data_IF_261154873977
#
_entry.id   IF_261154873977
#
_cell.length_a   1.000
_cell.length_b   1.000
_cell.length_c   1.000
_cell.angle_alpha   90.00
_cell.angle_beta   90.00
_cell.angle_gamma   90.00
#
_symmetry.space_group_name_H-M   'P 1'
#
loop_
_entity.id
_entity.type
_entity.pdbx_description
1 polymer ?
#
# COMPACT_ATOMS: atom_id res chain seq x y z
N UNK A 1 -15.81 -46.57 44.57
CA UNK A 1 -15.69 -46.52 43.34
C UNK A 1 -16.82 -44.96 42.70
N UNK A 2 -16.24 -44.27 42.94
CA UNK A 2 -16.64 -42.41 42.69
C UNK A 2 -15.90 -41.67 42.15
N UNK A 3 -15.15 -41.95 41.05
CA UNK A 3 -14.08 -41.19 40.12
C UNK A 3 -14.48 -40.78 39.00
N UNK A 4 -15.65 -39.51 38.77
CA UNK A 4 -16.11 -39.21 37.58
C UNK A 4 -17.11 -37.53 38.07
N UNK A 5 -16.64 -36.68 36.95
CA UNK A 5 -17.65 -35.40 37.40
C UNK A 5 -16.71 -34.69 38.08
N UNK A 6 -15.69 -34.68 37.94
CA UNK A 6 -14.69 -32.98 38.40
C UNK A 6 -14.01 -32.86 36.79
N UNK A 7 -14.02 -33.08 35.65
CA UNK A 7 -13.75 -32.53 34.51
C UNK A 7 -14.98 -31.03 34.33
N UNK A 8 -15.09 -30.16 35.38
CA UNK A 8 -15.29 -28.84 35.19
C UNK A 8 -15.61 -28.61 33.65
N UNK A 9 -16.26 -28.60 33.14
CA UNK A 9 -16.56 -28.24 31.42
C UNK A 9 -15.71 -26.95 31.40
N UNK A 10 -14.54 -26.82 30.81
CA UNK A 10 -13.62 -25.69 30.64
C UNK A 10 -14.07 -25.33 29.66
N UNK A 11 -15.05 -25.37 28.89
CA UNK A 11 -15.74 -25.00 27.35
C UNK A 11 -16.75 -23.61 27.51
N UNK A 12 -16.73 -22.80 28.63
CA UNK A 12 -16.75 -21.62 28.57
C UNK A 12 -16.32 -20.33 28.05
N UNK A 13 -14.89 -20.57 27.31
CA UNK A 13 -14.31 -19.30 27.12
C UNK A 13 -14.95 -18.77 26.06
N UNK A 14 -15.00 -19.73 24.51
CA UNK A 14 -15.11 -19.30 23.76
C UNK A 14 -16.27 -19.07 23.11
N UNK A 15 -17.47 -19.78 23.67
CA UNK A 15 -18.79 -19.06 23.84
C UNK A 15 -18.79 -17.92 24.24
N UNK A 16 -18.51 -17.26 25.80
CA UNK A 16 -18.86 -15.65 25.94
C UNK A 16 -18.31 -14.71 24.88
N UNK A 17 -16.66 -15.29 24.47
CA UNK A 17 -16.19 -14.46 23.60
C UNK A 17 -16.90 -14.28 22.16
N UNK A 18 -17.33 -15.17 21.78
CA UNK A 18 -18.01 -15.36 20.49
C UNK A 18 -19.53 -14.19 20.59
N UNK A 19 -19.97 -14.39 22.10
CA UNK A 19 -20.92 -13.33 22.26
C UNK A 19 -20.78 -12.05 22.36
N UNK A 20 -19.28 -11.40 23.09
CA UNK A 20 -18.66 -10.00 22.88
C UNK A 20 -18.66 -9.85 21.34
N UNK A 21 -17.71 -10.11 20.83
CA UNK A 21 -17.57 -10.37 19.54
C UNK A 21 -19.01 -10.09 18.40
N UNK A 22 -20.14 -10.80 18.67
CA UNK A 22 -21.41 -10.21 18.16
C UNK A 22 -22.19 -8.85 18.42
N UNK A 23 -21.58 -8.67 20.01
CA UNK A 23 -22.37 -7.44 20.70
C UNK A 23 -21.10 -6.31 20.34
N UNK A 24 -20.14 -6.33 19.59
CA UNK A 24 -19.09 -5.21 19.76
C UNK A 24 -19.95 -4.02 18.64
N UNK A 25 -19.76 -2.95 19.01
CA UNK A 25 -20.58 -1.70 18.73
C UNK A 25 -19.74 -0.38 18.58
N UNK A 26 -18.71 -0.55 19.35
CA UNK A 26 -17.80 0.74 19.24
C UNK A 26 -16.59 -0.02 19.40
N UNK A 27 -15.14 1.48 19.05
CA UNK A 27 -13.98 1.26 18.53
C UNK A 27 -13.49 0.52 19.67
N UNK A 28 -13.62 0.95 21.20
CA UNK A 28 -13.60 0.43 22.35
C UNK A 28 -13.20 -1.10 22.59
N UNK A 29 -14.76 -1.68 21.95
CA UNK A 29 -15.26 -3.05 22.15
C UNK A 29 -14.68 -4.00 21.22
N UNK A 30 -14.24 -3.09 20.04
CA UNK A 30 -13.27 -4.09 18.87
C UNK A 30 -11.92 -4.29 19.39
N UNK A 31 -11.32 -3.52 20.23
CA UNK A 31 -9.81 -3.51 20.60
C UNK A 31 -10.07 -4.13 21.96
N UNK A 32 -10.97 -4.01 22.68
CA UNK A 32 -11.40 -4.93 23.77
C UNK A 32 -10.77 -6.66 23.37
N UNK A 33 -11.86 -6.96 22.36
CA UNK A 33 -12.28 -7.97 21.70
C UNK A 33 -10.99 -8.66 20.76
N UNK A 34 -9.99 -7.45 20.33
CA UNK A 34 -9.24 -7.96 19.18
C UNK A 34 -8.08 -8.24 20.30
N UNK A 35 -7.62 -8.00 21.20
CA UNK A 35 -6.52 -8.00 22.01
C UNK A 35 -7.24 -9.50 23.00
N UNK A 36 -8.35 -9.69 23.62
CA UNK A 36 -8.52 -11.15 24.19
C UNK A 36 -8.35 -12.20 23.30
N UNK A 37 -8.98 -12.13 21.88
CA UNK A 37 -8.47 -12.78 20.39
C UNK A 37 -7.18 -13.28 20.46
N UNK A 38 -6.16 -11.88 20.18
CA UNK A 38 -4.46 -11.95 20.12
C UNK A 38 -4.22 -12.98 21.01
N UNK A 39 -4.39 -12.64 22.82
CA UNK A 39 -3.76 -13.17 23.75
C UNK A 39 -4.49 -15.13 23.75
N UNK A 40 -5.84 -14.88 23.40
CA UNK A 40 -6.05 -16.77 23.09
C UNK A 40 -5.05 -17.72 22.14
N UNK A 41 -4.60 -16.73 21.02
CA UNK A 41 -4.25 -17.39 20.15
C UNK A 41 -2.81 -17.53 19.75
N UNK A 42 -2.29 -16.25 20.96
CA UNK A 42 -0.70 -16.98 21.34
C UNK A 42 -0.97 -17.80 22.47
N UNK A 43 -1.76 -18.29 23.17
CA UNK A 43 -2.01 -18.75 24.37
C UNK A 43 -1.86 -20.54 24.07
N UNK A 44 -2.81 -20.79 22.67
CA UNK A 44 -2.92 -21.63 22.35
C UNK A 44 -1.80 -21.98 21.23
N UNK A 45 -1.09 -20.92 20.38
CA UNK A 45 -0.01 -21.55 19.85
C UNK A 45 1.74 -21.76 21.01
N UNK A 46 1.53 -21.44 21.64
CA UNK A 46 2.39 -22.17 22.59
C UNK A 46 2.12 -23.44 23.88
N UNK A 47 1.44 -23.89 23.42
CA UNK A 47 1.02 -25.35 24.05
C UNK A 47 1.85 -26.10 23.42
N UNK A 48 2.58 -27.20 23.76
CA UNK A 48 3.14 -28.11 23.37
C UNK A 48 2.63 -29.46 23.76
N UNK A 49 2.21 -30.05 23.24
CA UNK A 49 1.43 -30.32 21.84
C UNK A 49 -0.13 -29.28 21.48
N UNK A 50 -0.02 -28.49 20.47
CA UNK A 50 -1.01 -27.19 20.22
C UNK A 50 -2.28 -28.70 20.52
N UNK A 51 -3.33 -28.01 20.92
CA UNK A 51 -4.79 -28.57 20.56
C UNK A 51 -5.07 -28.00 18.72
N UNK A 52 -5.34 -29.22 18.13
CA UNK A 52 -5.60 -28.72 16.96
C UNK A 52 -7.28 -28.47 16.94
N UNK A 53 -8.39 -28.97 17.85
CA UNK A 53 -9.47 -28.60 18.04
C UNK A 53 -9.47 -27.10 18.67
N UNK A 54 -8.59 -26.69 19.71
CA UNK A 54 -8.76 -25.35 20.23
C UNK A 54 -7.99 -24.40 19.17
N UNK A 55 -7.38 -24.81 18.51
CA UNK A 55 -6.63 -23.56 17.28
C UNK A 55 -7.86 -23.32 15.94
N UNK A 56 -8.69 -24.50 15.63
CA UNK A 56 -9.53 -23.96 15.18
C UNK A 56 -11.05 -23.15 15.10
N UNK A 57 -11.20 -23.76 16.88
CA UNK A 57 -12.18 -22.59 17.28
C UNK A 57 -11.56 -21.03 17.75
N UNK A 58 -10.45 -21.49 17.84
CA UNK A 58 -9.60 -19.75 17.63
C UNK A 58 -9.80 -19.12 16.18
N UNK A 59 -9.34 -19.94 15.14
CA UNK A 59 -9.80 -19.64 13.90
C UNK A 59 -11.43 -18.85 13.67
N UNK A 60 -11.95 -20.09 13.74
CA UNK A 60 -13.37 -19.26 13.88
C UNK A 60 -13.68 -18.20 14.54
N UNK A 61 -13.46 -17.68 15.58
CA UNK A 61 -13.63 -16.73 16.58
C UNK A 61 -13.08 -15.01 16.05
N UNK A 62 -11.60 -15.95 15.22
CA UNK A 62 -10.89 -14.75 14.31
C UNK A 62 -11.76 -14.36 12.72
N UNK A 63 -12.43 -15.48 12.49
CA UNK A 63 -13.09 -15.32 11.32
C UNK A 63 -14.60 -14.06 11.79
N UNK A 64 -15.27 -14.68 12.49
CA UNK A 64 -15.86 -14.39 13.42
C UNK A 64 -16.36 -12.65 13.50
N UNK A 65 -15.19 -12.23 14.17
CA UNK A 65 -14.46 -10.89 14.21
C UNK A 65 -14.15 -10.15 12.82
N UNK A 66 -13.73 -10.74 11.82
CA UNK A 66 -13.36 -10.23 11.25
C UNK A 66 -14.72 -9.72 10.15
N UNK A 67 -15.54 -10.85 9.73
CA UNK A 67 -17.08 -10.59 9.65
C UNK A 67 -17.91 -9.65 10.59
N UNK A 68 -17.84 -9.39 11.93
CA UNK A 68 -18.24 -8.30 12.57
C UNK A 68 -17.73 -7.14 12.05
N UNK A 69 -16.61 -6.96 12.38
CA UNK A 69 -16.12 -5.66 11.58
C UNK A 69 -16.24 -4.92 10.30
N UNK A 70 -16.62 -6.15 9.69
CA UNK A 70 -17.19 -5.92 7.99
C UNK A 70 -18.64 -4.76 8.30
N UNK A 71 -19.19 -5.41 8.96
CA UNK A 71 -20.36 -5.08 9.04
C UNK A 71 -20.73 -3.52 10.44
N UNK A 72 -19.14 -2.96 11.10
CA UNK A 72 -19.67 -1.66 11.37
C UNK A 72 -18.86 -0.70 10.83
N UNK A 73 -19.80 0.38 11.02
CA UNK A 73 -19.64 1.49 10.05
C UNK A 73 -19.22 2.33 11.07
N UNK A 74 -19.74 2.40 12.16
CA UNK A 74 -19.53 3.44 13.46
C UNK A 74 -17.45 3.18 13.16
N UNK A 75 -16.61 2.38 12.58
CA UNK A 75 -15.52 2.35 13.07
C UNK A 75 -14.58 2.72 11.74
N UNK A 76 -13.17 3.58 12.32
CA UNK A 76 -12.92 4.28 10.91
C UNK A 76 -12.58 2.71 10.27
N UNK A 77 -12.19 3.64 8.39
CA UNK A 77 -11.68 2.63 7.58
C UNK A 77 -9.90 2.18 8.31
N UNK A 78 -9.34 3.18 8.37
CA UNK A 78 -8.07 2.95 9.07
C UNK A 78 -7.76 2.21 9.96
N UNK A 79 -8.54 2.35 11.07
CA UNK A 79 -8.46 1.21 12.33
C UNK A 79 -9.09 0.05 12.05
N UNK A 80 -10.26 -0.66 11.46
CA UNK A 80 -10.50 -1.66 10.76
C UNK A 80 -9.19 -2.76 9.75
N UNK A 81 -8.68 -1.53 9.15
CA UNK A 81 -7.15 -1.97 8.26
C UNK A 81 -6.08 -2.58 9.20
N UNK A 82 -5.96 -1.73 10.04
CA UNK A 82 -5.11 -2.12 11.64
C UNK A 82 -5.52 -3.33 12.38
N UNK A 83 -6.24 -3.41 12.50
CA UNK A 83 -6.87 -4.54 13.36
C UNK A 83 -6.73 -6.05 12.62
N UNK A 84 -7.19 -5.82 11.12
CA UNK A 84 -7.33 -6.80 10.46
C UNK A 84 -5.59 -7.52 10.26
N UNK A 85 -4.73 -6.41 9.66
CA UNK A 85 -3.64 -6.69 9.84
C UNK A 85 -3.00 -7.02 11.08
N UNK A 86 -3.20 -6.64 11.85
CA UNK A 86 -2.72 -6.77 13.48
C UNK A 86 -2.94 -8.40 13.88
N UNK A 87 -4.20 -9.12 13.40
CA UNK A 87 -4.88 -10.08 13.61
C UNK A 87 -4.20 -11.45 12.64
N UNK A 88 -3.62 -10.57 11.06
CA UNK A 88 -2.74 -11.47 10.50
C UNK A 88 -1.23 -11.77 10.62
N UNK A 89 -0.77 -10.54 11.34
CA UNK A 89 0.52 -11.01 11.62
C UNK A 89 0.40 -11.73 13.18
N UNK A 90 -0.46 -11.76 13.86
CA UNK A 90 -0.13 -12.61 15.11
C UNK A 90 -0.75 -13.99 14.79
N UNK A 91 -0.94 -14.31 13.91
CA UNK A 91 -1.38 -15.70 13.14
C UNK A 91 -0.25 -15.88 12.47
N UNK A 92 0.22 -15.33 11.77
CA UNK A 92 1.87 -15.69 11.26
C UNK A 92 3.23 -15.56 12.08
N UNK A 93 2.80 -15.28 13.05
CA UNK A 93 4.05 -15.24 13.92
C UNK A 93 3.82 -16.04 14.47
N UNK A 94 2.98 -16.68 15.50
CA UNK A 94 2.25 -17.33 16.48
C UNK A 94 2.19 -18.75 15.93
N UNK A 95 2.01 -19.35 14.90
CA UNK A 95 1.53 -20.39 14.36
C UNK A 95 2.73 -20.67 13.76
N UNK A 96 3.51 -21.87 13.47
CA UNK A 96 4.47 -23.07 12.83
C UNK A 96 3.78 -23.24 11.70
N UNK A 97 4.74 -23.22 10.52
CA UNK A 97 4.28 -23.18 8.84
C UNK A 97 2.86 -24.60 8.67
N UNK A 98 3.65 -25.41 9.47
CA UNK A 98 2.17 -26.58 9.51
C UNK A 98 0.59 -25.99 10.12
N UNK A 99 0.88 -25.18 10.84
CA UNK A 99 -0.29 -24.97 11.83
C UNK A 99 -0.94 -23.92 10.63
N UNK A 100 -0.61 -22.84 9.70
CA UNK A 100 -1.29 -22.28 8.73
C UNK A 100 -2.12 -22.33 8.39
N UNK A 101 -2.32 -23.66 8.05
CA UNK A 101 -3.94 -24.34 6.57
C UNK A 101 -4.97 -23.83 7.93
N UNK A 102 -4.87 -24.38 8.92
CA UNK A 102 -5.80 -24.34 10.49
C UNK A 102 -6.47 -22.62 10.34
N UNK A 103 -5.71 -21.60 10.29
CA UNK A 103 -5.80 -20.43 10.03
C UNK A 103 -6.31 -19.78 8.69
N UNK A 104 -6.73 -20.62 7.87
CA UNK A 104 -7.08 -20.98 6.39
C UNK A 104 -8.55 -19.74 6.28
N UNK A 105 -9.07 -20.61 7.04
CA UNK A 105 -11.12 -19.62 7.15
C UNK A 105 -10.64 -18.22 8.00
N UNK A 106 -9.77 -18.09 8.75
CA UNK A 106 -9.68 -16.68 9.76
C UNK A 106 -9.04 -15.55 8.37
N UNK A 107 -7.65 -16.04 7.75
CA UNK A 107 -7.46 -15.90 6.78
C UNK A 107 -7.86 -15.02 5.80
N UNK A 108 -8.88 -16.40 5.10
CA UNK A 108 -10.49 -16.10 4.14
C UNK A 108 -10.87 -14.66 4.41
N UNK A 109 -11.31 -15.12 6.36
CA UNK A 109 -12.42 -14.11 6.12
C UNK A 109 -11.84 -12.81 6.53
N UNK A 110 -10.41 -12.42 6.80
CA UNK A 110 -9.67 -11.39 6.68
C UNK A 110 -9.41 -10.98 5.60
N UNK A 111 -9.79 -11.19 4.65
CA UNK A 111 -9.21 -10.84 2.92
C UNK A 111 -10.84 -11.00 2.34
N UNK A 112 -11.78 -11.38 2.55
CA UNK A 112 -12.81 -11.10 2.57
C UNK A 112 -13.68 -9.77 2.94
N UNK A 113 -13.41 -9.57 4.21
CA UNK A 113 -13.22 -7.98 4.74
C UNK A 113 -12.79 -6.42 3.79
N UNK A 114 -11.88 -7.00 3.29
CA UNK A 114 -10.77 -6.07 2.78
C UNK A 114 -11.23 -6.27 1.33
N UNK A 115 -11.64 -7.22 0.81
CA UNK A 115 -13.05 -6.92 -0.92
C UNK A 115 -14.21 -6.44 -0.61
N UNK A 116 -14.56 -6.44 0.40
CA UNK A 116 -16.75 -5.62 0.40
C UNK A 116 -16.16 -4.53 1.23
N UNK A 117 -14.78 -3.78 1.31
CA UNK A 117 -14.65 -2.55 1.86
C UNK A 117 -14.18 -2.08 0.69
N UNK A 118 -13.43 -2.85 0.00
CA UNK A 118 -12.79 -2.62 -1.79
C UNK A 118 -14.26 -2.08 -2.64
N UNK A 119 -14.76 -3.10 -2.92
CA UNK A 119 -16.28 -2.89 -3.43
C UNK A 119 -16.99 -1.46 -3.22
N UNK A 120 -17.52 -1.69 -1.73
CA UNK A 120 -18.12 -0.08 -1.33
C UNK A 120 -17.56 0.79 -1.87
N UNK A 121 -16.09 0.85 -1.13
CA UNK A 121 -15.48 2.46 -1.45
C UNK A 121 -15.54 2.44 -3.22
N UNK A 122 -15.19 1.84 -4.24
CA UNK A 122 -15.44 1.78 -5.63
C UNK A 122 -16.89 1.78 -6.38
N UNK A 123 -17.84 1.52 -5.44
CA UNK A 123 -19.10 2.06 -5.60
C UNK A 123 -19.62 3.34 -5.50
N UNK A 124 -18.95 3.86 -3.93
CA UNK A 124 -18.90 5.26 -3.58
C UNK A 124 -18.36 5.87 -4.46
N UNK A 125 -17.23 5.80 -5.04
CA UNK A 125 -16.55 6.64 -5.48
C UNK A 125 -17.29 6.53 -6.96
N UNK A 126 -18.09 5.66 -7.58
CA UNK A 126 -18.80 5.16 -9.00
C UNK A 126 -20.10 6.29 -8.80
N UNK A 127 -20.50 6.41 -7.55
CA UNK A 127 -21.69 7.63 -6.59
C UNK A 127 -21.21 9.10 -6.92
N UNK A 128 -20.18 9.27 -6.82
CA UNK A 128 -20.01 10.96 -6.48
C UNK A 128 -19.33 10.95 -7.87
N UNK A 129 -19.42 10.34 -9.24
CA UNK A 129 -18.79 10.25 -10.29
C UNK A 129 -19.34 10.25 -11.67
N UNK A 130 -19.91 8.75 -11.00
CA UNK A 130 -20.88 8.19 -12.68
C UNK A 130 -22.55 9.21 -12.44
N UNK A 131 -22.65 9.76 -13.65
CA UNK A 131 -23.73 10.32 -13.75
C UNK A 131 -23.93 11.92 -12.78
N UNK A 132 -22.97 12.33 -12.33
CA UNK A 132 -22.57 13.67 -11.53
C UNK A 132 -21.51 14.35 -12.61
N UNK A 133 -22.14 15.76 -13.67
CA UNK A 133 -21.30 16.53 -14.17
C UNK A 133 -20.04 16.98 -13.08
N UNK A 134 -18.81 16.61 -14.46
CA UNK A 134 -17.78 16.92 -13.41
C UNK A 134 -17.33 18.32 -13.13
N UNK A 135 -17.90 19.22 -12.93
CA UNK A 135 -17.98 20.67 -12.77
C UNK A 135 -18.67 20.52 -11.48
N UNK A 136 -19.10 19.74 -11.39
CA UNK A 136 -20.09 19.21 -9.64
C UNK A 136 -19.58 18.50 -8.85
N UNK A 137 -18.06 17.92 -8.93
CA UNK A 137 -17.59 16.73 -7.91
C UNK A 137 -17.06 17.44 -6.65
N UNK A 138 -17.12 17.05 -5.55
CA UNK A 138 -16.57 17.15 -4.46
C UNK A 138 -15.51 16.99 -4.48
N UNK A 139 -14.68 17.15 -4.97
CA UNK A 139 -12.90 16.78 -4.59
C UNK A 139 -12.12 16.37 -3.64
N UNK A 140 -12.89 17.00 -2.02
CA UNK A 140 -12.30 16.27 -0.79
C UNK A 140 -12.75 14.98 -0.56
N UNK A 141 -14.58 15.52 -0.89
CA UNK A 141 -14.87 13.21 -0.51
C UNK A 141 -14.30 12.43 -1.50
N UNK A 142 -14.41 12.91 -2.80
CA UNK A 142 -12.94 12.04 -3.53
C UNK A 142 -11.84 11.62 -3.37
N UNK A 143 -11.09 12.46 -2.62
CA UNK A 143 -10.06 12.46 -2.33
C UNK A 143 -9.94 11.69 -0.84
N UNK A 144 -11.12 12.19 0.11
CA UNK A 144 -11.31 11.10 1.16
C UNK A 144 -11.60 9.33 0.88
N UNK A 145 -12.44 9.44 -0.14
CA UNK A 145 -13.01 8.17 -0.68
C UNK A 145 -11.82 7.43 -1.07
N UNK A 146 -10.87 7.96 -2.03
CA UNK A 146 -9.66 7.13 -2.15
C UNK A 146 -8.80 6.99 -1.58
N UNK A 147 -8.27 7.74 -0.69
CA UNK A 147 -7.34 7.58 0.81
C UNK A 147 -8.02 6.47 1.43
N UNK A 148 -9.60 6.26 1.94
CA UNK A 148 -9.92 5.24 2.19
C UNK A 148 -10.09 4.11 1.38
N UNK A 149 -9.97 3.85 0.33
CA UNK A 149 -9.80 2.72 -0.64
C UNK A 149 -8.63 1.80 -0.53
N UNK A 150 -7.50 3.13 -0.42
CA UNK A 150 -6.04 2.78 -0.46
C UNK A 150 -5.51 1.70 0.55
N UNK A 151 -6.44 2.11 1.79
CA UNK A 151 -6.06 1.15 2.40
C UNK A 151 -6.50 -0.25 3.11
N UNK A 152 -7.18 -0.55 2.22
CA UNK A 152 -7.58 -2.06 1.57
C UNK A 152 -6.97 -2.76 0.26
N UNK A 153 -6.10 -1.57 -0.59
CA UNK A 153 -5.66 -2.08 -1.39
C UNK A 153 -4.02 -2.53 -1.56
N UNK A 154 -3.68 -2.83 0.00
CA UNK A 154 -2.28 -2.96 0.55
C UNK A 154 -1.88 -3.99 -0.34
N UNK A 155 -1.08 -3.70 -1.67
CA UNK A 155 -1.02 -4.55 -2.98
C UNK A 155 -0.07 -5.80 -2.05
N UNK A 156 -0.38 -7.44 -2.05
CA UNK A 156 0.59 -8.57 -1.39
C UNK A 156 1.72 -7.93 -1.50
N UNK A 157 2.30 -8.27 -0.36
CA UNK A 157 3.86 -7.84 -0.03
C UNK A 157 5.03 -8.11 -1.33
N UNK A 158 4.81 -7.14 -2.22
CA UNK A 158 5.65 -7.79 -3.25
C UNK A 158 6.85 -8.64 -3.01
N UNK A 159 6.48 -9.95 -3.98
CA UNK A 159 7.28 -10.47 -3.25
C UNK A 159 8.77 -10.40 -3.87
N UNK A 160 9.90 -10.11 -2.98
CA UNK A 160 11.34 -9.38 -3.45
C UNK A 160 11.79 -9.89 -4.75
N UNK A 161 11.20 -11.08 -4.61
CA UNK A 161 11.81 -11.80 -6.19
C UNK A 161 11.56 -11.64 -7.42
N UNK A 162 10.27 -10.50 -7.57
CA UNK A 162 9.65 -9.65 -8.78
C UNK A 162 10.81 -8.46 -9.34
N UNK A 163 12.18 -8.52 -8.93
CA UNK A 163 13.32 -7.24 -9.41
C UNK A 163 12.88 -7.47 -11.05
N UNK A 164 11.69 -6.33 -11.64
CA UNK A 164 11.28 -6.19 -13.03
C UNK A 164 12.54 -5.31 -13.14
N UNK A 165 12.83 -5.57 -14.52
CA UNK A 165 14.37 -5.01 -15.14
C UNK A 165 14.61 -3.86 -14.59
N UNK A 166 16.29 -3.84 -14.17
CA UNK A 166 16.71 -2.78 -13.66
C UNK A 166 16.51 -1.43 -14.08
N UNK A 167 15.57 -0.71 -13.15
CA UNK A 167 15.18 0.66 -13.58
C UNK A 167 16.28 1.47 -14.00
N UNK A 168 16.12 2.34 -15.11
CA UNK A 168 16.87 3.71 -15.90
C UNK A 168 17.97 3.90 -14.24
N UNK A 169 18.65 3.67 -14.62
CA UNK A 169 20.05 4.33 -13.65
C UNK A 169 19.86 6.08 -14.08
N UNK A 170 19.82 6.36 -12.71
CA UNK A 170 18.82 7.86 -12.29
C UNK A 170 20.37 8.41 -13.08
N UNK A 171 20.63 8.64 -14.01
CA UNK A 171 21.36 9.72 -14.63
C UNK A 171 22.96 9.97 -13.80
N UNK A 172 23.79 8.84 -14.10
CA UNK A 172 25.44 8.93 -14.06
C UNK A 172 26.16 9.66 -15.18
N UNK A 173 26.47 11.05 -15.08
CA UNK A 173 26.89 11.58 -16.03
C UNK A 173 28.08 10.35 -16.82
N UNK A 174 28.30 9.89 -18.24
CA UNK A 174 28.95 8.91 -19.00
C UNK A 174 30.57 9.51 -18.44
N UNK A 175 31.43 9.03 -18.01
CA UNK A 175 32.48 8.44 -18.53
C UNK A 175 33.16 7.35 -17.94
N UNK A 176 33.72 6.15 -18.23
CA UNK A 176 34.75 5.31 -17.86
C UNK A 176 34.17 4.84 -16.76
N UNK A 177 33.38 2.86 -17.33
CA UNK A 177 34.27 2.14 -16.94
C UNK A 177 34.63 1.47 -15.32
N UNK A 178 34.22 2.41 -14.40
CA UNK A 178 34.43 1.57 -13.04
C UNK A 178 33.00 0.90 -12.48
N UNK A 179 33.34 -0.16 -11.39
CA UNK A 179 32.32 -0.76 -10.58
C UNK A 179 31.55 -0.06 -9.68
N UNK A 180 31.24 1.16 -9.88
CA UNK A 180 31.19 2.09 -9.29
C UNK A 180 30.11 1.85 -8.04
N UNK A 181 30.25 2.30 -6.47
CA UNK A 181 29.51 2.05 -6.07
C UNK A 181 27.84 2.04 -6.59
N UNK A 182 27.18 1.40 -6.23
CA UNK A 182 25.80 0.98 -6.30
C UNK A 182 24.98 2.07 -5.32
N UNK A 183 24.10 3.07 -5.91
CA UNK A 183 23.71 4.58 -5.48
C UNK A 183 22.14 3.87 -4.40
N UNK A 184 22.51 3.02 -2.91
CA UNK A 184 21.49 2.87 -2.22
C UNK A 184 20.38 3.65 -2.11
N UNK A 185 20.58 5.05 -2.04
CA UNK A 185 19.81 6.12 -2.12
C UNK A 185 19.12 6.85 -3.33
N UNK A 186 18.20 7.00 -3.24
CA UNK A 186 17.44 7.89 -4.68
C UNK A 186 16.93 8.82 -3.26
N UNK A 187 17.05 10.25 -3.98
CA UNK A 187 16.14 10.96 -3.09
C UNK A 187 15.23 11.88 -4.52
N UNK A 188 14.01 12.32 -4.07
CA UNK A 188 12.91 12.55 -4.60
C UNK A 188 12.37 13.65 -4.27
N UNK A 189 12.06 14.90 -4.80
CA UNK A 189 11.43 15.89 -4.34
C UNK A 189 9.96 15.90 -3.93
N UNK A 190 9.85 16.25 -2.63
CA UNK A 190 8.60 16.65 -2.15
C UNK A 190 7.36 17.68 -2.37
N UNK A 191 8.06 18.09 -3.88
CA UNK A 191 7.26 19.19 -4.87
C UNK A 191 6.27 18.13 -5.48
N UNK A 192 5.11 18.75 -5.54
CA UNK A 192 4.07 17.90 -6.56
C UNK A 192 4.18 18.61 -7.73
N UNK A 193 4.38 17.80 -8.79
CA UNK A 193 4.24 18.00 -10.41
C UNK A 193 3.26 19.07 -10.68
N UNK A 194 1.79 18.80 -10.39
CA UNK A 194 1.00 19.17 -10.48
C UNK A 194 0.74 20.56 -9.84
N UNK A 195 0.27 20.14 -9.06
CA UNK A 195 0.03 21.91 -8.28
C UNK A 195 1.47 22.95 -7.63
N UNK A 196 2.75 22.24 -8.34
CA UNK A 196 4.23 22.81 -7.42
C UNK A 196 4.45 23.08 -6.07
N UNK A 197 3.61 22.50 -5.54
CA UNK A 197 2.82 22.61 -3.89
C UNK A 197 3.72 21.44 -2.90
N UNK A 198 3.69 21.61 -1.80
CA UNK A 198 3.90 20.49 -0.78
C UNK A 198 3.15 18.88 -1.30
N UNK A 199 3.55 17.87 -1.39
CA UNK A 199 2.52 16.96 -1.61
C UNK A 199 1.85 16.67 -0.08
N UNK A 200 0.88 16.65 0.13
CA UNK A 200 0.21 16.54 1.42
C UNK A 200 -0.40 14.97 1.85
N UNK A 201 -1.16 14.29 0.61
CA UNK A 201 -1.57 13.11 0.51
C UNK A 201 -0.96 12.30 -1.03
N UNK A 202 0.52 11.28 -1.03
CA UNK A 202 1.56 10.84 -1.75
C UNK A 202 0.97 9.78 -2.15
N UNK A 203 0.53 10.23 -3.57
CA UNK A 203 -0.55 9.48 -4.40
C UNK A 203 0.29 8.36 -5.67
N UNK A 204 -0.41 7.46 -6.43
CA UNK A 204 0.52 7.15 -7.28
C UNK A 204 -0.46 6.44 -8.19
N UNK A 205 -0.55 5.99 -9.57
CA UNK A 205 -1.39 4.65 -10.15
C UNK A 205 -0.78 3.45 -10.02
N UNK A 206 -1.94 2.53 -9.37
CA UNK A 206 -1.74 1.17 -9.44
C UNK A 206 -1.11 0.67 -10.39
N UNK A 207 -0.86 0.77 -11.47
CA UNK A 207 0.06 0.42 -12.27
C UNK A 207 1.23 1.09 -12.81
N UNK A 208 1.92 2.31 -11.99
CA UNK A 208 2.60 2.94 -11.98
C UNK A 208 3.68 2.25 -11.67
N UNK A 209 5.19 2.16 -12.27
CA UNK A 209 6.15 1.33 -11.85
C UNK A 209 6.70 2.17 -11.26
N UNK A 210 6.99 3.59 -11.63
CA UNK A 210 8.07 4.86 -10.99
C UNK A 210 7.81 4.98 -9.19
N UNK A 211 8.47 5.37 -8.74
CA UNK A 211 8.79 6.05 -7.14
C UNK A 211 8.33 6.63 -6.98
N UNK A 212 8.08 7.87 -7.65
CA UNK A 212 7.61 9.74 -7.48
C UNK A 212 6.01 9.63 -7.16
N UNK A 213 5.80 10.00 -7.01
CA UNK A 213 4.76 10.61 -6.36
C UNK A 213 4.02 12.11 -6.66
N UNK A 214 2.78 12.08 -6.78
CA UNK A 214 1.93 12.85 -6.87
C UNK A 214 0.64 13.42 -5.80
N UNK A 215 0.51 14.91 -5.66
CA UNK A 215 -0.81 14.91 -4.61
C UNK A 215 -1.93 14.71 -5.04
N UNK A 216 -2.48 13.85 -4.47
CA UNK A 216 -4.01 13.05 -4.56
C UNK A 216 -4.70 13.94 -4.77
N UNK A 217 -5.01 15.26 -3.68
CA UNK A 217 -6.48 15.97 -4.55
C UNK A 217 -5.47 16.66 -5.63
N UNK A 218 -4.78 17.22 -6.22
CA UNK A 218 -3.79 18.12 -7.55
C UNK A 218 -4.55 16.66 -8.62
N UNK A 219 -4.06 15.78 -8.17
CA UNK A 219 -4.29 14.75 -9.82
C UNK A 219 -6.41 14.70 -9.62
N UNK A 220 -6.70 14.45 -8.54
CA UNK A 220 -8.15 14.77 -8.45
C UNK A 220 -9.12 15.41 -9.41
N UNK A 221 -8.21 17.20 -8.76
CA UNK A 221 -8.37 18.15 -9.80
C UNK A 221 -8.31 18.62 -10.94
N UNK A 222 -7.02 17.75 -11.56
CA UNK A 222 -6.64 17.35 -12.78
C UNK A 222 -7.44 16.81 -13.82
N UNK A 223 -8.36 15.32 -12.85
CA UNK A 223 -8.81 14.38 -13.70
C UNK A 223 -10.44 14.88 -13.88
N UNK A 224 -10.84 15.83 -12.88
CA UNK A 224 -12.26 16.62 -13.09
C UNK A 224 -12.08 17.73 -14.31
N UNK A 225 -10.75 18.22 -14.44
CA UNK A 225 -10.33 19.76 -15.19
C UNK A 225 -11.09 18.42 -16.71
N UNK A 226 -10.11 17.57 -16.91
CA UNK A 226 -10.39 16.91 -17.80
C UNK A 226 -11.18 16.11 -18.76
N UNK A 227 -12.49 16.19 -17.80
CA UNK A 227 -13.17 15.82 -17.48
C UNK A 227 -14.79 16.65 -18.56
N UNK A 228 -14.56 17.88 -17.41
CA UNK A 228 -14.69 19.09 -17.92
C UNK A 228 -15.35 19.29 -19.44
N UNK A 229 -13.58 19.84 -19.56
CA UNK A 229 -13.12 19.55 -21.31
C UNK A 229 -13.46 19.15 -21.96
N UNK A 230 -13.75 17.56 -21.74
CA UNK A 230 -14.49 16.57 -22.40
C UNK A 230 -15.44 16.87 -22.68
N UNK A 231 -16.61 16.87 -21.78
CA UNK A 231 -18.34 17.24 -21.47
C UNK A 231 -18.68 18.69 -22.46
N UNK A 232 -17.75 19.58 -22.32
CA UNK A 232 -17.77 20.73 -23.42
C UNK A 232 -17.81 20.38 -24.58
N UNK A 233 -16.81 19.62 -24.91
CA UNK A 233 -16.66 18.82 -26.67
C UNK A 233 -17.73 18.68 -27.25
N UNK A 234 -18.48 17.28 -26.25
CA UNK A 234 -19.71 16.38 -26.74
C UNK A 234 -20.87 17.60 -27.23
N UNK A 235 -21.29 18.76 -26.24
CA UNK A 235 -22.39 19.04 -26.48
C UNK A 235 -22.53 20.27 -27.82
N UNK A 236 -20.96 20.16 -28.47
CA UNK A 236 -21.08 21.29 -29.51
C UNK A 236 -20.92 20.39 -30.61
N UNK A 237 -20.75 19.20 -30.58
CA UNK A 237 -21.08 18.20 -31.60
C UNK A 237 -22.20 17.52 -32.28
N UNK A 238 -23.10 17.64 -31.28
CA UNK A 238 -24.30 17.05 -31.46
C UNK A 238 -25.10 18.25 -32.38
N UNK A 239 -24.75 19.25 -32.94
CA UNK A 239 -25.00 19.91 -33.72
C UNK A 239 -24.66 19.78 -35.14
N UNK A 240 -23.45 18.89 -35.67
CA UNK A 240 -23.43 18.45 -36.77
C UNK A 240 -23.52 17.40 -37.59
N UNK A 241 -24.67 16.77 -36.82
CA UNK A 241 -25.39 15.31 -37.50
C UNK A 241 -26.71 15.55 -38.50
N UNK A 242 -26.54 16.59 -39.46
CA UNK A 242 -27.38 16.79 -40.16
C UNK A 242 -26.66 16.74 -41.23
N UNK A 243 -25.49 16.18 -41.70
CA UNK A 243 -24.72 16.15 -43.03
C UNK A 243 -25.01 14.87 -43.79
N UNK A 244 -25.73 14.35 -44.77
CA UNK A 244 -26.69 13.05 -44.91
C UNK A 244 -25.78 12.57 -45.44
N UNK A 245 -25.30 11.39 -45.46
CA UNK A 245 -24.81 10.32 -47.19
C UNK A 245 -24.01 10.15 -46.59
N UNK A 246 -22.97 9.31 -45.83
CA UNK A 246 -21.91 8.57 -45.97
C UNK A 246 -21.80 6.88 -45.62
N UNK A 247 -22.41 6.50 -46.52
CA UNK A 247 -22.52 5.23 -46.70
C UNK A 247 -20.97 4.07 -46.53
N UNK A 248 -20.50 4.14 -45.28
CA UNK A 248 -19.00 3.08 -45.52
C UNK A 248 -18.76 2.86 -43.64
N UNK A 249 -19.19 1.42 -44.01
CA UNK A 249 -19.47 0.53 -43.54
C UNK A 249 -17.61 0.16 -42.45
N UNK A 250 -16.98 -0.26 -41.27
CA UNK A 250 -16.23 -0.39 -40.47
C UNK A 250 -16.53 -0.45 -39.19
N UNK A 251 -17.19 -0.95 -38.63
CA UNK A 251 -16.95 -2.42 -37.86
C UNK A 251 -15.83 -2.02 -36.66
N UNK A 252 -15.88 -1.60 -35.49
CA UNK A 252 -14.95 -1.31 -34.28
C UNK A 252 -15.47 0.04 -33.20
N UNK A 253 -17.19 -0.20 -32.76
CA UNK A 253 -17.18 0.34 -31.99
C UNK A 253 -17.33 -0.51 -30.73
N UNK A 254 -15.74 -0.37 -30.11
CA UNK A 254 -15.26 -0.52 -28.89
C UNK A 254 -16.52 -0.55 -27.71
N UNK A 255 -17.15 -1.26 -27.21
CA UNK A 255 -18.48 -0.93 -26.43
C UNK A 255 -17.95 0.13 -25.42
N UNK A 256 -19.12 0.94 -25.58
CA UNK A 256 -19.27 2.03 -23.90
C UNK A 256 -18.77 1.51 -23.21
N UNK A 257 -17.30 1.45 -22.97
CA UNK A 257 -16.52 0.90 -21.86
C UNK A 257 -16.32 2.15 -20.87
N UNK A 258 -17.24 2.28 -19.89
CA UNK A 258 -17.29 3.09 -18.65
C UNK A 258 -15.92 3.73 -19.28
N UNK A 259 -16.74 4.86 -19.48
CA UNK A 259 -15.03 5.69 -19.22
C UNK A 259 -14.38 6.23 -18.22
N UNK A 260 -14.13 5.92 -17.14
CA UNK A 260 -14.20 5.98 -15.70
C UNK A 260 -13.40 7.31 -16.14
N UNK A 261 -13.37 8.30 -15.37
CA UNK A 261 -12.94 9.65 -14.93
C UNK A 261 -11.18 9.22 -15.22
N UNK A 262 -10.19 10.26 -16.16
CA UNK A 262 -9.07 9.42 -15.82
C UNK A 262 -7.93 10.63 -16.25
N UNK A 263 -6.70 10.55 -16.05
CA UNK A 263 -6.15 11.66 -16.25
C UNK A 263 -4.61 10.85 -16.82
N UNK A 264 -3.37 11.61 -17.37
CA UNK A 264 -2.21 10.99 -17.68
C UNK A 264 -1.15 11.24 -16.27
N UNK A 265 -0.70 10.42 -15.90
CA UNK A 265 0.49 10.65 -14.81
C UNK A 265 0.97 11.09 -15.27
N UNK A 266 1.56 12.07 -14.26
CA UNK A 266 2.27 13.73 -14.27
C UNK A 266 4.42 12.78 -14.75
N UNK A 267 4.34 11.78 -14.05
CA UNK A 267 5.71 11.04 -14.26
C UNK A 267 5.83 10.17 -15.66
N UNK A 268 5.00 9.10 -15.80
CA UNK A 268 5.22 7.96 -16.94
C UNK A 268 3.81 8.00 -18.25
N UNK A 269 3.53 9.19 -17.89
CA UNK A 269 2.30 9.60 -19.12
C UNK A 269 1.02 8.77 -19.34
N UNK A 270 1.41 7.36 -18.26
CA UNK A 270 0.18 6.25 -18.20
C UNK A 270 -1.16 6.93 -18.24
N UNK A 271 -2.54 6.66 -18.50
CA UNK A 271 -3.21 7.00 -18.27
C UNK A 271 -4.10 6.22 -17.11
N UNK A 272 -4.82 7.13 -16.16
CA UNK A 272 -5.04 6.62 -14.79
C UNK A 272 -5.82 6.79 -14.23
N UNK A 273 -7.18 5.94 -13.99
CA UNK A 273 -8.56 6.83 -13.69
C UNK A 273 -8.50 6.77 -12.26
N UNK A 274 -9.35 7.36 -11.68
CA UNK A 274 -9.22 7.40 -9.96
C UNK A 274 -9.38 6.17 -9.61
N UNK A 275 -10.37 5.21 -10.13
CA UNK A 275 -10.25 3.89 -9.31
C UNK A 275 -8.99 3.04 -9.25
N UNK A 276 -7.78 3.66 -10.15
CA UNK A 276 -6.79 2.84 -10.48
C UNK A 276 -6.02 4.30 -9.59
N UNK A 277 -6.08 4.90 -8.45
CA UNK A 277 -4.81 5.57 -7.76
C UNK A 277 -5.00 5.01 -6.84
N UNK A 278 -3.87 5.32 -6.10
CA UNK A 278 -3.57 4.57 -4.87
C UNK A 278 -2.68 5.75 -3.79
N UNK A 279 -3.16 5.67 -2.57
CA UNK A 279 -1.84 6.78 -1.64
C UNK A 279 -0.77 5.72 -1.41
N UNK A 280 0.28 6.20 -1.15
CA UNK A 280 1.44 5.63 -1.13
C UNK A 280 1.76 5.60 0.98
N UNK A 281 1.48 4.58 1.13
CA UNK A 281 1.36 4.67 2.45
C UNK A 281 2.45 4.55 3.41
N UNK A 282 3.42 3.93 3.23
CA UNK A 282 4.84 4.25 3.64
C UNK A 282 5.56 5.39 3.78
N UNK A 283 5.34 6.09 2.96
CA UNK A 283 5.43 7.55 2.37
C UNK A 283 5.18 8.09 2.98
N UNK A 284 3.62 8.09 3.06
CA UNK A 284 3.06 8.92 4.30
C UNK A 284 2.84 8.72 5.66
N UNK A 285 3.26 7.32 5.84
CA UNK A 285 4.19 7.63 7.28
C UNK A 285 5.19 7.93 7.41
N UNK A 286 6.22 8.20 6.69
CA UNK A 286 7.44 8.90 6.64
C UNK A 286 6.78 9.90 6.89
N UNK A 287 6.43 10.65 6.35
CA UNK A 287 5.83 12.19 6.08
C UNK A 287 5.36 12.43 7.70
N UNK A 288 4.72 11.79 7.92
CA UNK A 288 3.89 11.68 9.57
C UNK A 288 4.87 11.60 10.70
N UNK A 289 6.00 10.71 10.36
CA UNK A 289 7.28 10.74 11.53
C UNK A 289 7.73 11.64 11.75
N UNK A 290 8.06 12.09 10.48
CA UNK A 290 8.86 13.43 10.08
C UNK A 290 8.04 14.79 10.70
N UNK A 291 6.74 14.94 10.89
CA UNK A 291 5.77 15.56 10.95
C UNK A 291 5.80 15.93 12.76
N UNK A 292 5.65 14.47 13.19
CA UNK A 292 5.73 13.70 14.62
C UNK A 292 7.39 14.51 15.92
N UNK A 293 8.23 14.42 14.62
CA UNK A 293 9.77 14.51 15.29
C UNK A 293 9.72 16.27 14.87
N UNK A 294 8.58 17.02 15.08
CA UNK A 294 8.98 18.53 14.84
C UNK A 294 9.46 19.04 13.68
N UNK A 295 9.17 18.07 12.30
CA UNK A 295 9.43 18.93 11.24
C UNK A 295 8.38 19.66 10.74
N UNK A 296 8.11 20.74 9.64
CA UNK A 296 7.15 21.11 8.76
C UNK A 296 7.64 20.64 7.35
N UNK A 297 6.59 20.36 6.71
CA UNK A 297 6.67 19.22 5.47
C UNK A 297 6.39 21.05 4.57
N UNK A 298 7.57 21.19 3.54
CA UNK A 298 8.08 22.03 2.76
C UNK A 298 8.34 21.54 1.42
N UNK A 299 8.29 22.07 0.53
CA UNK A 299 8.67 22.25 -0.71
C UNK A 299 9.80 21.53 -1.28
N UNK A 300 10.80 21.88 -0.02
CA UNK A 300 12.11 21.70 -0.41
C UNK A 300 12.01 20.81 1.05
N UNK A 301 11.51 20.15 1.34
CA UNK A 301 11.78 18.51 1.86
C UNK A 301 12.10 17.63 0.70
N UNK A 302 13.36 16.93 0.66
CA UNK A 302 13.31 15.70 0.06
C UNK A 302 12.82 14.11 0.71
N UNK A 303 12.57 13.47 -0.09
CA UNK A 303 12.46 11.90 0.05
C UNK A 303 13.30 11.32 -0.04
N UNK A 304 13.83 10.79 1.04
CA UNK A 304 15.10 9.47 0.51
C UNK A 304 14.64 8.00 0.60
N UNK A 305 14.73 7.18 -0.78
CA UNK A 305 14.57 5.94 -0.50
C UNK A 305 15.40 5.48 -0.22
N UNK A 306 15.40 4.20 0.37
CA UNK A 306 16.28 3.53 0.81
C UNK A 306 16.24 2.48 0.39
N UNK A 307 17.33 1.76 -0.52
CA UNK A 307 16.09 0.61 -1.06
C UNK A 307 17.10 -0.63 -0.02
N UNK A 308 18.17 -0.42 0.55
CA UNK A 308 18.35 -1.50 1.62
C UNK A 308 17.54 -1.66 2.64
N UNK A 309 17.02 -0.58 2.76
CA UNK A 309 15.84 -1.00 3.88
C UNK A 309 14.66 -1.07 3.69
N UNK A 310 14.23 -0.81 1.91
CA UNK A 310 12.83 -0.50 1.72
C UNK A 310 12.05 -0.16 2.43
N UNK A 311 12.76 1.67 3.00
CA UNK A 311 11.78 2.37 3.77
C UNK A 311 12.03 3.71 3.37
N UNK A 312 11.28 4.30 3.15
CA UNK A 312 11.02 6.14 3.46
C UNK A 312 11.85 7.12 4.48
N UNK A 313 12.45 7.45 4.04
CA UNK A 313 12.86 8.79 5.12
C UNK A 313 12.29 10.36 4.32
N UNK A 314 12.08 11.12 5.43
CA UNK A 314 11.77 12.67 4.97
C UNK A 314 12.92 13.43 5.65
N UNK A 315 13.50 14.37 4.59
CA UNK A 315 14.76 15.34 5.19
C UNK A 315 14.59 16.55 4.97
N UNK A 316 15.28 17.68 5.36
CA UNK A 316 14.94 18.80 4.70
C UNK A 316 16.14 18.69 3.59
N UNK A 317 16.29 19.26 2.75
CA UNK A 317 17.00 19.45 1.50
C UNK A 317 18.47 20.87 2.29
N UNK A 318 19.48 20.22 2.95
CA UNK A 318 20.07 20.67 3.53
C UNK A 318 20.53 22.01 2.22
N UNK A 319 20.66 23.27 2.26
CA UNK A 319 21.46 23.90 1.69
C UNK A 319 22.98 23.45 1.15
N UNK A 320 22.64 23.39 -0.28
CA UNK A 320 23.85 22.43 -0.60
C UNK A 320 25.39 22.97 0.29
N UNK A 321 25.27 21.25 0.65
CA UNK A 321 26.51 21.38 1.42
C UNK A 321 27.46 20.51 -0.29
N UNK A 322 28.07 21.54 -0.68
CA UNK A 322 28.48 21.49 -2.26
C UNK A 322 29.64 19.67 -2.20
N UNK A 323 28.64 18.92 -3.06
CA UNK A 323 29.20 17.61 -3.69
C UNK A 323 31.09 17.48 -3.12
N UNK A 324 31.15 17.29 -1.93
CA UNK A 324 32.52 17.05 -1.69
C UNK A 324 33.08 16.04 -2.22
N UNK A 325 33.80 16.33 -3.57
CA UNK A 325 34.08 14.80 -4.58
C UNK A 325 35.29 14.95 -3.41
N UNK A 326 35.00 13.33 -2.85
CA UNK A 326 36.05 12.40 -1.97
C UNK A 326 36.89 12.17 -3.18
N UNK A 327 37.78 12.09 -3.67
CA UNK A 327 38.53 11.90 -4.41
C UNK A 327 39.00 10.78 -3.69
N UNK A 328 39.09 9.52 -3.62
CA UNK A 328 39.87 8.30 -3.52
C UNK A 328 40.85 8.46 -4.14
N UNK A 329 41.87 8.97 -3.26
CA UNK A 329 43.09 8.89 -3.71
C UNK A 329 43.53 7.30 -3.72
N UNK A 330 43.77 6.93 -5.33
CA UNK A 330 43.55 5.65 -5.53
C UNK A 330 45.16 5.34 -5.53
N UNK A 331 45.72 5.35 -4.19
CA UNK A 331 47.24 5.60 -4.24
C UNK A 331 48.01 4.31 -3.58
N UNK A 332 47.34 2.63 -3.70
CA UNK A 332 48.05 2.11 -3.07
C UNK A 332 48.09 0.86 -4.75
N UNK A 333 48.36 1.14 -5.49
CA UNK A 333 48.47 0.21 -6.45
C UNK A 333 50.20 -0.67 -6.74
N UNK A 334 50.32 -1.87 -6.34
CA UNK A 334 51.06 -2.97 -6.16
C UNK A 334 52.62 -2.58 -6.00
N UNK A 335 53.06 -3.03 -4.91
CA UNK A 335 54.22 -3.56 -5.21
C UNK A 335 54.53 -4.60 -3.72
N UNK A 336 54.02 -5.84 -3.84
CA UNK A 336 54.79 -7.36 -3.58
C UNK A 336 54.84 -8.81 -4.19
N UNK A 337 55.62 -8.42 -5.53
CA UNK A 337 54.86 -9.90 -5.85
C UNK A 337 57.01 -9.88 -6.15
N UNK A 338 57.52 -10.02 -4.58
CA UNK A 338 59.02 -10.79 -4.89
C UNK A 338 59.10 -11.56 -3.41
N UNK A 339 58.49 -12.86 -3.41
CA UNK A 339 59.61 -14.07 -2.72
C UNK A 339 58.88 -15.35 -3.02
N UNK A 340 59.20 -15.53 -4.61
CA UNK A 340 59.53 -17.06 -4.82
C UNK A 340 60.76 -17.36 -4.90
N UNK A 341 61.16 -18.38 -4.57
CA UNK A 341 62.50 -19.19 -4.42
C UNK A 341 63.12 -18.66 -3.54
N UNK A 342 63.12 -19.84 -2.26
CA UNK A 342 64.74 -20.27 -1.56
C UNK A 342 63.88 -21.85 -0.59
N UNK A 343 63.62 -23.21 -1.07
CA UNK A 343 62.86 -23.87 -0.49
C UNK A 343 64.76 -24.87 -0.87
N UNK A 344 65.63 -25.03 0.22
CA UNK A 344 66.64 -25.95 0.42
C UNK A 344 66.40 -27.41 0.25
N UNK A 345 66.27 -28.10 -0.32
CA UNK A 345 66.65 -29.39 -0.58
C UNK A 345 67.17 -29.59 0.39
N UNK A 346 67.18 -30.52 1.87
CA UNK A 346 68.43 -30.97 2.86
C UNK A 346 67.43 -31.34 4.16
N UNK A 347 67.45 -32.67 3.91
CA UNK A 347 67.51 -34.40 4.66
C UNK A 347 66.31 -35.46 4.33
#
# INVERSE_FOLDING_TARGET
MRFIYAKTVRLMPHRKLLQEIRSMSSAASVEAERSQLVSLLKSECSRSPPSLHDLCKVSMLCGAFCRRLATLDTIAASDVAKHAESLSSSINCSAPSAQVPLFAYALGEVEGLRNTRRLRYRQRLDDLTKGVPASRWDTEHITRCITELSLFEKLPARRRNDQGPPKRVCGESDIGGGSGPVAVRCQLPLRDPISLSVIATPARGVLCQHHEVFDLSAFVRTVQLVAVRRGESVDGALIQRWGTGGVGAGLGSSSDSDSSPAANCPFCGKYTSLQNVRVDEALAEAMARYSGNGGVLSVDCVVVWDMQSGSYNVMEKQAEVRPVCVKMEGDVMMEAEQRRGESPLGR
#
